data_IF_331230813002
#
_entry.id   IF_331230813002
#
_cell.length_a   1.000
_cell.length_b   1.000
_cell.length_c   1.000
_cell.angle_alpha   90.00
_cell.angle_beta   90.00
_cell.angle_gamma   90.00
#
_symmetry.space_group_name_H-M   'P 1'
#
loop_
_entity.id
_entity.type
_entity.pdbx_description
1 polymer ?
#
# COMPACT_ATOMS: atom_id res chain seq x y z
N UNK A 1 -22.63 11.51 16.07
CA UNK A 1 -21.89 10.29 16.65
C UNK A 1 -22.45 9.09 15.77
N UNK A 2 -22.11 9.14 14.98
CA UNK A 2 -22.31 7.35 13.68
C UNK A 2 -21.54 6.42 14.36
N UNK A 3 -22.29 5.61 14.74
CA UNK A 3 -20.92 4.43 14.73
C UNK A 3 -20.70 3.77 13.85
N UNK A 4 -19.75 3.69 13.04
CA UNK A 4 -19.59 3.83 11.73
C UNK A 4 -18.65 1.75 12.04
N UNK A 5 -18.24 1.59 13.12
CA UNK A 5 -17.56 0.27 13.32
C UNK A 5 -18.42 -1.35 12.98
N UNK A 6 -19.79 -1.04 12.84
CA UNK A 6 -20.83 -2.29 12.31
C UNK A 6 -21.64 -2.24 11.28
N UNK A 7 -22.04 -1.14 10.84
CA UNK A 7 -22.53 -1.31 9.25
C UNK A 7 -21.99 -1.36 8.30
N UNK A 8 -20.46 -1.50 7.87
CA UNK A 8 -19.90 -1.88 6.89
C UNK A 8 -19.44 -3.23 6.88
N UNK A 9 -19.28 -4.10 7.60
CA UNK A 9 -19.32 -5.41 7.30
C UNK A 9 -20.12 -6.39 7.06
N UNK A 10 -20.07 -7.37 5.95
CA UNK A 10 -20.70 -8.30 5.11
C UNK A 10 -20.31 -9.47 5.55
N UNK A 11 -19.25 -9.88 5.97
CA UNK A 11 -18.00 -11.20 6.61
C UNK A 11 -18.47 -12.54 6.11
N UNK A 12 -17.69 -13.05 5.15
CA UNK A 12 -17.44 -14.02 5.51
C UNK A 12 -15.83 -14.82 4.76
N UNK A 13 -15.04 -15.60 4.90
CA UNK A 13 -13.65 -15.81 5.10
C UNK A 13 -13.61 -16.26 3.48
N UNK A 14 -12.47 -15.56 3.38
CA UNK A 14 -11.48 -15.74 1.94
C UNK A 14 -10.49 -17.01 1.50
N UNK A 15 -10.72 -17.33 0.10
CA UNK A 15 -9.89 -18.19 -0.26
C UNK A 15 -8.44 -18.00 -0.28
N UNK A 16 -7.60 -19.14 -0.29
CA UNK A 16 -6.50 -18.98 -0.06
C UNK A 16 -5.46 -18.97 -1.30
N UNK A 17 -5.86 -18.25 -2.36
CA UNK A 17 -5.08 -17.83 -3.55
C UNK A 17 -4.44 -16.39 -3.59
N UNK A 18 -2.96 -16.58 -3.61
CA UNK A 18 -2.14 -15.77 -3.91
C UNK A 18 -1.76 -14.69 -2.76
N UNK A 19 -1.33 -15.31 -1.88
CA UNK A 19 -0.48 -15.03 -0.72
C UNK A 19 0.67 -14.86 -1.29
N UNK A 20 1.48 -13.79 -1.50
CA UNK A 20 2.87 -13.94 -1.58
C UNK A 20 3.64 -14.19 -0.34
N UNK A 21 4.55 -15.29 -0.10
CA UNK A 21 4.95 -15.49 0.86
C UNK A 21 6.36 -14.81 1.91
N UNK A 22 5.97 -13.51 1.79
CA UNK A 22 7.07 -12.32 1.91
C UNK A 22 6.50 -12.51 3.67
N UNK A 23 5.75 -13.25 4.23
CA UNK A 23 5.71 -13.35 5.61
C UNK A 23 6.02 -14.71 6.50
N UNK A 24 7.10 -14.64 6.62
CA UNK A 24 7.92 -15.63 7.66
C UNK A 24 8.09 -14.96 8.76
N UNK A 25 7.78 -15.70 10.05
CA UNK A 25 8.41 -15.26 11.55
C UNK A 25 9.76 -14.58 11.22
N UNK A 26 10.72 -15.11 10.57
CA UNK A 26 12.28 -14.64 10.54
C UNK A 26 12.34 -13.49 10.04
N UNK A 27 11.09 -13.13 9.30
CA UNK A 27 11.40 -11.55 8.15
C UNK A 27 10.59 -10.54 8.87
N UNK A 28 9.81 -10.48 10.42
CA UNK A 28 9.28 -9.50 10.98
C UNK A 28 10.31 -8.55 10.99
N UNK A 29 11.78 -8.51 11.22
CA UNK A 29 12.46 -7.51 11.57
C UNK A 29 13.33 -6.59 10.50
N UNK A 30 12.96 -7.37 9.02
CA UNK A 30 13.44 -6.99 7.81
C UNK A 30 12.21 -6.02 7.55
N UNK A 31 11.37 -6.33 7.74
CA UNK A 31 9.64 -5.43 7.13
C UNK A 31 9.98 -4.29 7.81
N UNK A 32 10.42 -4.35 8.92
CA UNK A 32 10.29 -3.26 10.25
C UNK A 32 11.98 -2.62 9.99
N UNK A 33 13.10 -3.08 9.35
CA UNK A 33 13.98 -2.27 8.79
C UNK A 33 13.87 -1.34 7.50
N UNK A 34 13.20 -2.03 6.62
CA UNK A 34 12.37 -1.37 5.74
C UNK A 34 11.20 -0.41 5.58
N UNK A 35 10.73 -0.67 6.61
CA UNK A 35 9.68 0.70 6.62
C UNK A 35 9.87 1.80 7.26
N UNK A 36 11.59 1.83 8.23
CA UNK A 36 12.00 2.48 9.05
C UNK A 36 13.26 3.20 7.75
N UNK A 37 13.69 2.65 7.09
CA UNK A 37 14.63 3.00 5.82
C UNK A 37 14.01 4.04 4.84
N UNK A 38 12.99 3.33 4.32
CA UNK A 38 12.20 4.16 3.19
C UNK A 38 11.57 5.04 3.42
N UNK A 39 11.46 6.29 2.81
CA UNK A 39 10.73 7.26 2.94
C UNK A 39 11.04 8.42 3.80
N UNK A 40 12.29 8.24 4.15
CA UNK A 40 12.71 9.29 5.82
C UNK A 40 12.08 10.19 5.97
N UNK A 41 12.14 11.34 4.61
CA UNK A 41 11.65 12.25 4.30
C UNK A 41 9.99 13.00 4.40
N UNK A 42 9.14 11.24 4.68
CA UNK A 42 8.02 10.87 4.58
C UNK A 42 7.24 11.92 2.96
N UNK A 43 8.08 12.11 1.78
CA UNK A 43 7.97 12.71 0.78
C UNK A 43 6.23 11.78 -0.26
N UNK A 44 6.50 10.60 0.14
CA UNK A 44 5.17 9.50 -0.72
C UNK A 44 4.21 9.33 0.44
N UNK A 45 4.64 9.82 2.02
CA UNK A 45 3.31 10.28 2.58
C UNK A 45 2.90 11.75 2.66
N UNK A 46 3.37 12.34 2.13
CA UNK A 46 3.01 13.95 2.02
C UNK A 46 2.25 14.12 0.87
N UNK A 47 2.88 13.34 -0.70
CA UNK A 47 1.67 13.84 -1.72
C UNK A 47 0.92 13.12 -1.99
N UNK A 48 0.71 11.58 -1.01
CA UNK A 48 -0.46 10.77 -0.80
C UNK A 48 -1.43 11.61 -0.35
N UNK A 49 -0.90 12.37 0.83
CA UNK A 49 -2.00 13.45 1.57
C UNK A 49 -2.61 14.39 1.08
N UNK A 50 -1.55 15.11 -0.03
CA UNK A 50 -1.80 16.56 -0.74
C UNK A 50 -2.79 15.93 -1.94
N UNK A 51 -2.84 14.60 -2.33
CA UNK A 51 -3.75 14.06 -3.63
C UNK A 51 -5.06 13.69 -3.27
N UNK A 52 -4.86 12.64 -2.18
CA UNK A 52 -6.21 12.03 -1.39
C UNK A 52 -6.26 12.38 0.03
N UNK A 53 -6.09 13.64 0.86
CA UNK A 53 -6.35 13.74 1.85
C UNK A 53 -7.54 12.94 3.09
N UNK A 54 -6.91 12.21 4.09
CA UNK A 54 -8.02 11.48 4.83
C UNK A 54 -7.85 12.03 6.35
N UNK A 55 -7.75 13.39 6.67
CA UNK A 55 -8.12 13.61 7.65
C UNK A 55 -9.44 13.85 8.09
N UNK A 56 -9.75 13.17 9.22
CA UNK A 56 -11.49 12.98 9.80
C UNK A 56 -12.41 11.88 8.61
N UNK A 57 -11.58 10.93 7.38
CA UNK A 57 -12.83 10.53 6.54
C UNK A 57 -12.38 8.75 6.82
N UNK A 58 -13.33 7.95 6.64
CA UNK A 58 -12.90 6.53 6.75
C UNK A 58 -11.96 6.16 5.53
N UNK A 59 -11.04 5.55 5.77
CA UNK A 59 -9.95 4.99 5.34
C UNK A 59 -9.81 3.66 4.93
N UNK A 60 -9.96 3.21 3.44
CA UNK A 60 -9.18 1.83 3.09
C UNK A 60 -8.09 1.58 2.96
N UNK A 61 -7.35 0.83 3.90
CA UNK A 61 -5.99 0.41 3.52
C UNK A 61 -5.55 -0.66 3.26
N UNK A 62 -5.52 -0.83 1.82
CA UNK A 62 -5.16 -2.14 0.96
C UNK A 62 -4.37 -3.04 1.17
N UNK A 63 -3.89 -3.92 1.56
CA UNK A 63 -2.99 -4.94 1.58
C UNK A 63 -2.29 -4.32 2.75
N UNK A 64 -2.47 -3.80 4.16
CA UNK A 64 -2.15 -3.01 5.09
C UNK A 64 -1.02 -4.11 6.29
N UNK A 65 -0.47 -5.64 5.62
CA UNK A 65 0.24 -5.96 6.27
C UNK A 65 0.59 -5.88 7.47
N UNK A 66 1.69 -5.60 7.98
CA UNK A 66 1.74 -5.59 9.53
C UNK A 66 1.43 -4.30 10.28
N UNK A 67 1.09 -3.54 9.49
CA UNK A 67 0.01 -2.29 10.38
C UNK A 67 1.23 -0.76 10.11
N UNK A 68 2.27 -1.13 9.70
CA UNK A 68 3.60 0.10 9.77
C UNK A 68 2.75 1.54 9.48
N UNK A 69 1.99 1.30 8.26
CA UNK A 69 1.08 2.63 7.55
C UNK A 69 0.22 2.81 8.44
N UNK A 70 -0.49 1.66 8.38
CA UNK A 70 -1.87 1.50 9.08
C UNK A 70 -2.47 2.41 10.34
N UNK A 71 -0.81 2.58 11.60
CA UNK A 71 -1.27 3.17 12.74
C UNK A 71 -1.25 4.86 12.48
N UNK A 72 0.21 5.23 11.80
CA UNK A 72 0.01 6.74 11.12
C UNK A 72 -1.13 7.13 10.38
N UNK A 73 -2.06 6.55 9.88
CA UNK A 73 -2.89 7.10 9.16
C UNK A 73 -4.16 6.54 10.34
N UNK A 74 -4.32 5.83 10.94
CA UNK A 74 -5.35 6.29 11.69
C UNK A 74 -5.47 7.12 12.77
N UNK A 75 -4.29 7.83 13.10
CA UNK A 75 -4.15 9.14 13.75
C UNK A 75 -4.61 10.03 13.27
N UNK A 76 -4.77 10.56 11.75
CA UNK A 76 -5.49 11.38 11.28
C UNK A 76 -7.00 10.81 10.58
N UNK A 77 -7.21 9.65 10.69
CA UNK A 77 -8.47 9.02 9.69
C UNK A 77 -9.72 9.20 11.01
N UNK A 78 -10.79 9.48 10.49
CA UNK A 78 -11.67 9.06 11.25
C UNK A 78 -12.22 7.51 11.81
N UNK A 79 -11.77 6.39 10.61
CA UNK A 79 -11.62 5.40 10.69
C UNK A 79 -10.81 4.51 9.94
N UNK A 80 -10.07 3.65 10.03
CA UNK A 80 -9.67 2.48 9.14
C UNK A 80 -9.74 1.24 8.99
N UNK A 81 -10.29 0.70 8.01
CA UNK A 81 -10.55 -0.38 7.64
C UNK A 81 -9.21 -1.14 6.97
N UNK A 82 -8.64 -1.86 7.93
CA UNK A 82 -6.94 -2.53 7.23
C UNK A 82 -7.65 -3.73 6.73
N UNK A 83 -6.98 -3.86 5.44
CA UNK A 83 -7.55 -5.15 4.83
C UNK A 83 -6.34 -5.73 4.30
N UNK A 84 -6.26 -7.24 4.57
CA UNK A 84 -5.09 -7.87 4.56
C UNK A 84 -5.79 -9.47 4.24
N UNK A 85 -4.60 -10.21 3.33
CA UNK A 85 -5.63 -11.50 3.01
C UNK A 85 -4.41 -12.41 3.53
N UNK A 86 -2.91 -12.15 4.44
CA UNK A 86 -1.64 -12.97 4.61
C UNK A 86 -2.52 -12.93 5.83
N UNK A 87 -2.35 -14.68 6.14
CA UNK A 87 -2.72 -14.81 7.59
C UNK A 87 -1.38 -14.91 8.44
N UNK A 88 -0.35 -14.85 7.62
CA UNK A 88 0.90 -14.47 8.65
C UNK A 88 0.88 -13.49 8.78
N UNK A 89 0.67 -11.92 8.09
CA UNK A 89 0.54 -10.99 8.74
C UNK A 89 -0.52 -10.32 9.65
N UNK A 90 -1.72 -11.09 9.73
CA UNK A 90 -2.94 -10.72 10.63
C UNK A 90 -2.12 -10.61 12.31
N UNK A 91 -2.00 -11.65 12.15
CA UNK A 91 -1.22 -11.75 13.46
C UNK A 91 -0.67 -10.53 14.04
N UNK A 92 0.55 -9.85 13.85
CA UNK A 92 1.46 -8.67 13.64
C UNK A 92 0.51 -7.96 13.34
N UNK A 93 -0.23 -7.51 12.32
CA UNK A 93 -1.61 -6.27 12.34
C UNK A 93 -1.85 -5.60 13.49
N UNK A 94 -2.67 -7.24 14.26
CA UNK A 94 -3.42 -6.74 15.35
C UNK A 94 -2.95 -6.92 16.17
N UNK A 95 -1.41 -7.38 17.07
CA UNK A 95 -0.44 -6.91 17.86
C UNK A 95 0.36 -5.26 18.10
N UNK A 96 0.46 -5.05 17.07
CA UNK A 96 0.54 -3.45 16.60
C UNK A 96 -0.66 -2.75 16.73
N UNK A 97 -1.66 -3.14 16.33
CA UNK A 97 -2.86 -2.11 16.53
C UNK A 97 -2.60 -1.82 18.06
N UNK A 98 -3.31 -3.23 18.80
CA UNK A 98 -3.47 -3.25 20.20
C UNK A 98 -2.28 -2.48 20.83
N UNK A 99 -0.92 -2.51 20.70
CA UNK A 99 0.36 -1.72 21.10
C UNK A 99 0.16 -0.26 20.89
N UNK A 100 -0.44 0.18 19.97
CA UNK A 100 -0.90 1.50 19.74
C UNK A 100 -1.61 2.29 20.33
N UNK A 101 -2.36 1.34 21.04
CA UNK A 101 -3.77 1.84 21.48
C UNK A 101 -4.69 2.54 20.86
N UNK A 102 -4.36 2.46 19.46
CA UNK A 102 -5.58 2.68 18.21
C UNK A 102 -7.27 2.32 18.09
N UNK A 103 -7.94 3.27 18.76
CA UNK A 103 -9.12 2.46 18.49
C UNK A 103 -9.99 2.31 17.59
N UNK A 104 -9.50 3.28 16.72
CA UNK A 104 -10.40 3.23 15.16
C UNK A 104 -9.91 2.55 13.84
N UNK A 105 -9.68 1.34 14.98
CA UNK A 105 -9.16 0.33 13.17
C UNK A 105 -9.90 -0.84 12.98
N UNK A 106 -10.55 -1.55 11.85
CA UNK A 106 -10.93 -2.40 12.05
C UNK A 106 -10.23 -3.42 10.62
N UNK A 107 -9.62 -4.48 11.75
CA UNK A 107 -8.86 -5.15 10.84
C UNK A 107 -9.59 -6.15 9.97
N UNK A 108 -9.79 -6.36 8.47
CA UNK A 108 -10.35 -7.01 7.20
C UNK A 108 -9.64 -8.16 6.71
N UNK A 109 -10.09 -9.32 7.48
CA UNK A 109 -9.08 -10.39 6.58
C UNK A 109 -9.72 -10.75 5.32
N UNK A 110 -9.26 -9.85 3.95
CA UNK A 110 -9.77 -10.85 3.02
C UNK A 110 -8.91 -9.99 2.01
N UNK A 111 -9.04 -10.49 0.48
CA UNK A 111 -8.39 -10.22 -0.53
C UNK A 111 -8.86 -8.47 -0.79
N UNK A 112 -8.21 -7.94 -2.07
CA UNK A 112 -8.64 -6.76 -2.55
C UNK A 112 -9.79 -7.22 -3.90
N UNK A 113 -9.85 -8.45 -3.96
CA UNK A 113 -10.62 -8.98 -4.90
C UNK A 113 -11.88 -9.42 -4.67
N UNK A 114 -12.48 -9.48 -3.21
CA UNK A 114 -13.59 -9.65 -2.70
C UNK A 114 -13.58 -8.99 -1.43
N UNK A 115 -14.08 -7.55 -1.16
CA UNK A 115 -13.96 -6.30 0.05
C UNK A 115 -15.04 -6.95 0.61
N UNK A 116 -15.16 -7.24 1.83
CA UNK A 116 -16.25 -7.89 2.70
C UNK A 116 -17.18 -6.35 3.15
N UNK A 117 -17.09 -5.05 3.00
CA UNK A 117 -17.58 -3.63 3.38
C UNK A 117 -18.55 -3.94 2.13
N UNK A 118 -19.81 -3.17 2.64
CA UNK A 118 -20.73 -2.33 1.84
C UNK A 118 -20.24 -1.61 1.16
N UNK A 119 -21.22 -1.14 -0.47
CA UNK A 119 -21.53 -0.50 -1.28
C UNK A 119 -21.29 1.31 -0.86
N UNK A 120 -20.14 2.37 -1.00
CA UNK A 120 -19.81 3.64 -0.63
C UNK A 120 -19.72 3.81 0.74
N UNK A 121 -19.02 3.19 1.83
CA UNK A 121 -18.75 3.02 2.68
C UNK A 121 -17.57 3.92 3.48
N UNK A 122 -17.10 4.16 2.18
CA UNK A 122 -15.47 4.69 2.63
C UNK A 122 -15.09 5.92 1.54
N UNK A 123 -14.13 6.75 2.38
CA UNK A 123 -13.96 7.70 2.06
C UNK A 123 -12.99 7.58 0.72
N UNK A 124 -11.89 7.51 1.59
CA UNK A 124 -10.50 7.07 0.55
C UNK A 124 -9.57 5.59 0.11
N UNK A 125 -9.33 5.49 -0.69
CA UNK A 125 -8.46 4.06 -0.52
C UNK A 125 -6.84 4.23 -0.72
N UNK A 126 -6.64 3.30 -0.05
CA UNK A 126 -5.01 3.44 -0.46
C UNK A 126 -4.53 2.35 -0.37
N UNK A 127 -3.53 2.20 -1.04
CA UNK A 127 -2.46 1.05 -1.82
C UNK A 127 -1.31 1.21 -2.12
N UNK A 128 -0.27 0.89 -1.06
CA UNK A 128 0.85 1.15 -1.14
C UNK A 128 1.69 -0.15 -1.02
N UNK A 129 2.41 -0.75 -2.51
CA UNK A 129 2.92 -1.63 -2.75
C UNK A 129 2.22 -3.03 -2.42
N UNK A 130 0.88 -2.90 -2.44
CA UNK A 130 -0.24 -4.04 -2.22
C UNK A 130 -0.41 -4.22 -3.93
N UNK A 131 -1.77 -5.68 -3.93
CA UNK A 131 -2.70 -5.70 -5.31
C UNK A 131 -2.05 -5.36 -6.58
N UNK A 132 -2.59 -3.59 -6.78
CA UNK A 132 -2.83 -3.09 -7.60
C UNK A 132 -1.46 -2.75 -8.91
N UNK A 133 -0.82 -4.34 -9.21
CA UNK A 133 0.44 -4.07 -9.95
C UNK A 133 0.39 -4.20 -11.89
N UNK A 134 -0.91 -3.69 -12.14
CA UNK A 134 -1.15 -3.34 -13.50
C UNK A 134 -1.91 -4.58 -13.80
N UNK A 135 -1.91 -5.02 -15.06
CA UNK A 135 -3.01 -5.98 -15.90
C UNK A 135 -3.02 -7.00 -14.81
N UNK A 136 -3.92 -7.51 -14.63
CA UNK A 136 -4.87 -8.83 -13.45
C UNK A 136 -5.37 -7.85 -12.31
N UNK A 137 -5.18 -6.75 -11.75
CA UNK A 137 -5.69 -6.25 -10.64
C UNK A 137 -7.00 -5.75 -11.27
N UNK A 138 -8.26 -6.06 -11.89
CA UNK A 138 -9.04 -5.41 -12.53
C UNK A 138 -10.51 -5.62 -11.29
N UNK A 139 -9.78 -6.92 -11.04
CA UNK A 139 -11.38 -7.46 -10.00
C UNK A 139 -11.33 -6.47 -8.91
N UNK A 140 -9.93 -6.85 -7.98
CA UNK A 140 -9.65 -5.73 -6.82
C UNK A 140 -10.11 -4.05 -7.25
N UNK A 141 -10.04 -3.71 -8.67
CA UNK A 141 -10.57 -2.16 -8.68
C UNK A 141 -11.47 -1.85 -8.54
N UNK A 142 -12.50 -2.80 -8.95
CA UNK A 142 -13.83 -3.03 -9.34
C UNK A 142 -14.59 -3.15 -7.67
N UNK A 143 -13.85 -3.56 -6.75
CA UNK A 143 -14.16 -3.82 -5.76
C UNK A 143 -14.01 -2.81 -4.55
N UNK A 144 -12.62 -1.62 -5.13
CA UNK A 144 -12.02 -0.68 -4.27
C UNK A 144 -13.35 0.52 -4.98
N UNK A 145 -13.36 0.41 -6.52
CA UNK A 145 -14.75 1.28 -6.87
C UNK A 145 -16.12 1.34 -6.21
N UNK A 146 -16.62 0.06 -5.88
CA UNK A 146 -17.66 -0.11 -5.35
C UNK A 146 -17.63 0.29 -3.58
N UNK A 147 -16.55 0.27 -2.81
CA UNK A 147 -16.50 0.17 -1.57
C UNK A 147 -16.49 1.56 -1.49
N UNK A 148 -15.70 2.61 -2.55
CA UNK A 148 -15.54 3.86 -2.63
C UNK A 148 -16.56 4.84 -2.49
N UNK A 149 -17.15 5.52 -1.76
CA UNK A 149 -18.34 6.81 -2.28
C UNK A 149 -18.35 7.39 -3.29
N UNK A 150 -18.98 7.82 -4.05
CA UNK A 150 -18.45 8.66 -4.97
C UNK A 150 -18.31 10.06 -5.03
N UNK A 151 -17.10 10.74 -5.46
CA UNK A 151 -16.30 11.45 -5.35
C UNK A 151 -15.68 11.38 -4.16
N UNK A 152 -15.01 9.96 -3.90
CA UNK A 152 -13.90 9.53 -3.11
C UNK A 152 -12.95 9.30 -3.60
N UNK A 153 -11.68 9.17 -2.64
CA UNK A 153 -10.37 8.99 -3.55
C UNK A 153 -9.57 7.63 -3.34
N UNK A 154 -9.13 7.21 -4.87
CA UNK A 154 -8.15 6.28 -4.53
C UNK A 154 -6.76 6.43 -5.15
N UNK A 155 -5.86 6.30 -3.93
CA UNK A 155 -4.57 6.47 -4.40
C UNK A 155 -3.81 5.43 -4.09
N UNK A 156 -2.52 4.75 -5.12
CA UNK A 156 -1.94 4.06 -5.39
C UNK A 156 -0.73 4.14 -5.42
N UNK A 157 0.28 3.46 -4.98
CA UNK A 157 1.61 3.63 -4.57
C UNK A 157 2.44 2.75 -5.07
N UNK A 158 3.01 2.74 -6.31
CA UNK A 158 4.12 1.53 -6.65
C UNK A 158 5.66 2.31 -7.10
N UNK A 159 6.33 1.48 -7.37
CA UNK A 159 7.89 1.66 -8.04
C UNK A 159 7.42 2.72 -9.19
N UNK A 160 8.72 3.74 -9.55
CA UNK A 160 8.58 4.35 -10.35
C UNK A 160 9.30 3.40 -11.66
N UNK A 161 10.57 3.18 -11.12
CA UNK A 161 11.69 2.74 -11.91
C UNK A 161 12.93 3.91 -12.08
N UNK A 162 13.14 4.03 -13.35
CA UNK A 162 14.80 4.75 -13.48
C UNK A 162 15.29 5.86 -12.31
N UNK A 163 15.34 4.74 -11.36
CA UNK A 163 16.41 5.38 -10.42
C UNK A 163 17.56 4.65 -10.00
N UNK A 164 18.33 4.83 -8.98
CA UNK A 164 19.51 3.91 -8.59
C UNK A 164 18.96 2.74 -8.50
N UNK A 165 17.94 2.16 -7.60
CA UNK A 165 18.05 0.70 -6.99
C UNK A 165 16.76 -0.18 -8.13
N UNK A 166 16.31 0.81 -9.42
CA UNK A 166 15.92 0.06 -10.14
C UNK A 166 16.04 -1.02 -11.03
N UNK A 167 17.87 -0.80 -11.29
CA UNK A 167 18.33 -2.20 -11.91
C UNK A 167 18.76 -3.48 -11.47
N UNK A 168 17.90 -3.89 -9.79
CA UNK A 168 17.92 -4.61 -9.40
C UNK A 168 16.32 -5.91 -9.48
N UNK A 169 15.55 -5.12 -9.67
CA UNK A 169 14.19 -5.16 -9.97
C UNK A 169 14.02 -5.20 -11.86
N UNK A 170 14.71 -5.77 -12.35
CA UNK A 170 15.08 -5.34 -13.90
C UNK A 170 13.75 -6.06 -15.01
N UNK A 171 13.68 -6.97 -14.20
CA UNK A 171 12.27 -7.88 -14.85
C UNK A 171 11.16 -7.23 -14.98
N UNK A 172 11.49 -5.74 -14.55
CA UNK A 172 10.14 -4.77 -14.01
C UNK A 172 10.90 -3.21 -15.17
N UNK A 173 11.64 -3.55 -16.04
CA UNK A 173 11.33 -2.20 -17.34
C UNK A 173 10.08 -2.62 -17.82
N UNK A 174 9.60 -4.09 -18.46
CA UNK A 174 8.59 -4.40 -18.87
C UNK A 174 7.27 -3.29 -17.80
N UNK A 175 7.58 -3.52 -16.70
CA UNK A 175 6.17 -3.44 -15.90
C UNK A 175 5.99 -1.62 -15.53
N UNK A 176 7.61 -1.15 -15.57
CA UNK A 176 7.78 0.40 -15.87
C UNK A 176 7.18 0.88 -16.85
N UNK A 177 6.94 0.36 -18.24
CA UNK A 177 6.14 0.40 -19.40
C UNK A 177 4.93 0.37 -19.39
N UNK A 178 4.32 -0.80 -19.01
CA UNK A 178 2.93 -1.32 -18.82
C UNK A 178 1.87 -0.92 -17.69
N UNK A 179 2.67 -0.56 -16.37
CA UNK A 179 1.42 0.02 -15.91
C UNK A 179 1.15 1.55 -16.25
N UNK A 180 1.77 2.54 -16.38
CA UNK A 180 1.70 3.67 -16.49
C UNK A 180 0.45 3.93 -17.53
N UNK A 181 0.43 3.33 -18.52
CA UNK A 181 -0.72 3.23 -19.65
C UNK A 181 -1.68 2.11 -19.11
N UNK A 182 -1.53 1.02 -18.27
CA UNK A 182 -2.78 0.57 -17.76
C UNK A 182 -3.68 1.43 -16.59
N UNK A 183 -3.07 1.87 -16.27
CA UNK A 183 -3.77 3.43 -15.01
C UNK A 183 -4.10 4.34 -15.95
N UNK A 184 -3.51 5.30 -16.80
CA UNK A 184 -3.94 6.18 -17.44
C UNK A 184 -5.17 5.45 -18.36
N UNK A 185 -5.41 4.20 -19.35
CA UNK A 185 -6.60 4.11 -19.50
C UNK A 185 -7.66 3.99 -18.47
N UNK A 186 -7.18 3.99 -17.23
CA UNK A 186 -8.50 4.00 -15.87
C UNK A 186 -9.05 5.27 -15.85
N UNK A 187 -8.29 6.08 -15.86
CA UNK A 187 -8.49 7.76 -15.64
C UNK A 187 -7.40 7.87 -14.17
N UNK A 188 -6.60 7.32 -14.32
CA UNK A 188 -5.47 7.43 -13.06
C UNK A 188 -4.45 8.92 -13.91
N UNK A 189 -4.89 9.93 -13.02
CA UNK A 189 -3.45 10.78 -13.19
C UNK A 189 -1.86 9.75 -12.03
N UNK A 190 -1.18 10.31 -12.73
CA UNK A 190 -0.06 10.52 -12.09
C UNK A 190 0.94 11.39 -11.48
N UNK A 191 1.10 11.07 -10.29
CA UNK A 191 2.73 12.18 -9.45
C UNK A 191 3.88 11.26 -9.60
N UNK A 192 4.86 11.58 -9.86
CA UNK A 192 6.46 10.97 -9.55
C UNK A 192 7.11 11.93 -8.51
N UNK A 193 7.28 10.87 -7.39
CA UNK A 193 8.29 11.21 -6.22
C UNK A 193 9.15 11.23 -5.81
N UNK A 194 10.25 12.10 -6.12
CA UNK A 194 11.76 11.58 -5.83
C UNK A 194 11.77 11.48 -4.03
N UNK A 195 12.43 10.05 -3.65
CA UNK A 195 12.44 9.79 -2.44
C UNK A 195 14.01 9.22 -2.19
N UNK A 196 14.30 8.72 -1.12
CA UNK A 196 15.49 7.95 -0.72
C UNK A 196 15.33 6.62 0.02
N UNK A 197 16.22 5.37 -0.19
CA UNK A 197 16.01 4.73 1.04
C UNK A 197 17.31 5.18 1.68
N UNK A 198 16.93 5.28 3.15
CA UNK A 198 18.25 5.87 4.40
C UNK A 198 18.14 4.83 5.24
N UNK A 199 19.12 3.93 5.55
CA UNK A 199 19.80 2.85 6.37
C UNK A 199 20.09 3.55 7.61
N UNK A 200 20.65 2.88 8.92
CA UNK A 200 21.21 3.57 9.94
C UNK A 200 22.57 2.96 9.83
N UNK A 201 22.54 1.92 9.16
CA UNK A 201 23.74 0.80 9.21
C UNK A 201 24.12 0.69 7.79
N UNK A 202 25.42 0.01 7.44
CA UNK A 202 25.67 -0.86 6.02
C UNK A 202 25.32 -2.18 6.61
N UNK A 203 25.06 -3.09 7.16
CA UNK A 203 24.92 -4.00 7.65
C UNK A 203 23.16 -4.13 7.92
N UNK A 204 22.32 -3.05 8.09
CA UNK A 204 21.01 -2.91 7.59
C UNK A 204 20.92 -3.16 6.42
N UNK A 205 21.79 -2.18 5.16
CA UNK A 205 21.28 -1.73 3.89
C UNK A 205 21.61 -3.27 3.41
N UNK A 206 22.92 -4.14 3.60
CA UNK A 206 22.77 -5.18 3.11
C UNK A 206 21.97 -6.05 3.33
N UNK A 207 21.58 -6.16 4.92
CA UNK A 207 20.10 -7.83 4.79
C UNK A 207 19.08 -7.04 4.31
N UNK A 208 18.74 -5.64 4.24
CA UNK A 208 17.01 -5.17 3.27
C UNK A 208 17.23 -5.43 2.02
N UNK A 209 18.60 -5.10 1.22
CA UNK A 209 18.61 -4.71 -0.05
C UNK A 209 18.62 -6.62 -0.65
N UNK A 210 19.45 -7.17 0.01
CA UNK A 210 19.70 -8.59 -0.20
C UNK A 210 18.38 -9.27 -0.25
N UNK A 211 17.33 -9.22 0.81
CA UNK A 211 16.57 -9.51 0.89
C UNK A 211 15.48 -9.34 -0.34
N UNK A 212 15.29 -8.07 -0.50
CA UNK A 212 14.62 -7.57 -1.74
C UNK A 212 15.11 -7.90 -3.02
N UNK A 213 16.38 -7.78 -3.38
CA UNK A 213 16.55 -8.14 -4.45
C UNK A 213 18.31 -8.86 -4.94
N UNK A 214 18.51 -9.75 -4.29
CA UNK A 214 19.32 -10.79 -3.92
C UNK A 214 20.81 -10.26 -3.54
N UNK A 215 21.62 -11.24 -4.36
CA UNK A 215 23.11 -11.11 -4.62
C UNK A 215 23.60 -9.59 -5.64
N UNK A 216 22.70 -9.45 -6.82
CA UNK A 216 23.20 -7.91 -7.25
C UNK A 216 23.06 -6.71 -6.37
N UNK A 217 22.29 -7.00 -5.65
CA UNK A 217 21.89 -5.11 -4.75
C UNK A 217 22.89 -5.92 -3.40
N UNK A 218 23.26 -6.85 -2.75
CA UNK A 218 24.14 -6.75 -1.67
C UNK A 218 25.36 -6.46 -2.04
N UNK A 219 26.08 -6.86 -3.78
CA UNK A 219 27.24 -6.90 -3.88
C UNK A 219 27.67 -5.17 -4.22
N UNK A 220 26.96 -4.65 -4.69
CA UNK A 220 26.03 -3.17 -4.72
C UNK A 220 26.59 -2.39 -3.70
N UNK A 221 25.87 -2.89 -2.68
CA UNK A 221 26.37 -2.08 -1.10
C UNK A 221 27.85 -2.37 -0.62
N UNK A 222 28.15 -2.96 -1.57
CA UNK A 222 29.70 -3.49 -0.75
C UNK A 222 30.70 -2.95 -1.22
N UNK A 223 30.35 -2.65 -2.53
CA UNK A 223 30.97 -1.75 -3.76
C UNK A 223 31.29 -0.47 -3.60
N UNK A 224 29.90 0.19 -3.20
CA UNK A 224 29.74 1.51 -2.58
C UNK A 224 29.94 2.37 -1.20
N UNK A 225 29.62 1.54 -0.37
CA UNK A 225 29.74 1.75 0.89
C UNK A 225 29.29 3.06 1.46
N UNK A 226 28.26 2.56 0.77
CA UNK A 226 26.83 3.58 1.32
C UNK A 226 25.56 3.07 2.40
N UNK A 227 24.70 4.02 2.85
CA UNK A 227 23.65 3.59 3.84
C UNK A 227 22.84 4.79 3.10
N UNK A 228 22.25 5.20 1.96
CA UNK A 228 21.46 5.70 1.46
C UNK A 228 21.74 5.85 -0.34
N UNK A 229 20.10 5.96 -0.52
CA UNK A 229 19.71 5.39 -2.41
C UNK A 229 18.70 5.72 -2.76
N UNK A 230 18.90 6.59 -3.83
CA UNK A 230 17.95 7.65 -4.42
C UNK A 230 16.90 6.62 -4.64
N UNK A 231 15.60 6.87 -4.95
CA UNK A 231 14.38 5.99 -4.86
C UNK A 231 13.12 6.59 -5.85
N UNK A 232 12.55 6.45 -6.62
CA UNK A 232 11.49 6.94 -7.26
C UNK A 232 10.47 6.04 -7.44
N UNK A 233 8.99 6.80 -6.84
CA UNK A 233 7.72 6.25 -6.52
C UNK A 233 7.27 7.00 -7.21
N UNK A 234 5.67 6.25 -8.01
CA UNK A 234 4.65 6.65 -8.89
C UNK A 234 3.57 6.50 -7.78
N UNK A 235 2.82 8.02 -7.64
CA UNK A 235 1.21 7.91 -7.44
C UNK A 235 0.82 7.75 -8.48
N UNK A 236 -0.39 7.07 -8.39
CA UNK A 236 -1.52 6.71 -9.14
C UNK A 236 -2.93 7.32 -8.62
N UNK A 237 -3.23 8.38 -9.05
CA UNK A 237 -4.14 9.01 -8.34
C UNK A 237 -5.82 9.09 -9.16
N UNK A 238 -6.59 8.73 -9.10
CA UNK A 238 -8.28 8.81 -9.30
C UNK A 238 -9.49 9.33 -8.43
N UNK A 239 -10.00 10.32 -8.36
CA UNK A 239 -11.44 10.28 -7.70
C UNK A 239 -12.22 9.45 -8.75
N UNK A 240 -13.14 9.03 -7.94
CA UNK A 240 -14.30 7.92 -7.44
C UNK A 240 -15.49 8.85 -8.46
N UNK A 241 -16.28 9.02 -9.91
CA UNK A 241 -16.82 9.10 -10.15
C UNK A 241 -18.42 9.20 -9.61
N UNK A 242 -19.37 9.68 -9.71
CA UNK A 242 -20.70 9.55 -9.22
C UNK A 242 -20.95 8.45 -10.49
N UNK A 243 -21.78 7.16 -11.06
CA UNK A 243 -22.32 6.77 -11.87
C UNK A 243 -23.57 7.39 -12.19
N UNK A 244 -23.23 7.92 -13.27
CA UNK A 244 -24.55 8.54 -13.44
C UNK A 244 -25.71 7.70 -14.26
N UNK A 245 -26.42 7.31 -13.21
CA UNK A 245 -27.33 6.54 -12.86
C UNK A 245 -28.66 6.45 -14.46
N UNK A 246 -27.71 6.23 -15.90
CA UNK A 246 -28.63 6.12 -16.80
C UNK A 246 -29.84 6.46 -16.57
N UNK A 247 -30.47 7.44 -16.68
CA UNK A 247 -31.92 8.22 -16.83
C UNK A 247 -32.58 7.66 -17.77
N UNK A 248 -33.14 6.37 -17.93
CA UNK A 248 -34.29 5.80 -18.47
C UNK A 248 -35.90 5.93 -18.10
#
# INVERSE_FOLDING_TARGET
SWNVSTACWTGSPVSESQVIPFWGPDQKELFSLMAQALDPEHAITAAMYALAPIKGRVLLDVGAGAGDRTIPYAELAAHVFALEPAPAALPLLRDRIASSGASNVTVVPAGAEAIPLEDNCVDVAYATWSYFFGPGSEPGLLEVERVVRPGGDLAIVQNHGHDELSRFWASTESECETWPPWFAKRGFDCEIVDTTWRFRTRDEALAVLEFLWGEPARRYVLEHDRVQFGYKVAIYHRRILEHLAERN
#
